data_IF_929799549192
#
_entry.id   IF_929799549192
#
_cell.length_a   1.000
_cell.length_b   1.000
_cell.length_c   1.000
_cell.angle_alpha   90.00
_cell.angle_beta   90.00
_cell.angle_gamma   90.00
#
_symmetry.space_group_name_H-M   'P 1'
#
loop_
_entity.id
_entity.type
_entity.pdbx_description
1 polymer ?
#
# COMPACT_ATOMS: atom_id res chain seq x y z
N UNK A 1 -9.62 30.66 -3.89
CA UNK A 1 -9.25 29.49 -4.94
C UNK A 1 -7.91 29.16 -4.75
N UNK A 2 -7.71 27.93 -4.34
CA UNK A 2 -6.33 27.67 -3.80
C UNK A 2 -5.31 27.42 -5.59
N UNK A 3 -4.11 28.39 -5.53
CA UNK A 3 -3.50 28.68 -6.92
C UNK A 3 -2.52 27.60 -7.16
N UNK A 4 -2.16 27.28 -8.42
CA UNK A 4 -1.46 25.99 -9.05
C UNK A 4 -0.70 25.72 -7.89
N UNK A 5 0.60 26.95 -7.61
CA UNK A 5 1.31 26.53 -6.86
C UNK A 5 1.12 25.81 -5.50
N UNK A 6 0.16 26.12 -4.70
CA UNK A 6 -0.41 25.16 -3.51
C UNK A 6 -0.41 24.12 -4.04
N UNK A 7 -1.33 23.69 -5.03
CA UNK A 7 -1.37 22.39 -5.57
C UNK A 7 0.11 21.39 -5.83
N UNK A 8 0.84 21.87 -6.39
CA UNK A 8 2.58 21.81 -6.28
C UNK A 8 3.17 21.64 -4.83
N UNK A 9 3.02 22.13 -3.88
CA UNK A 9 3.53 22.55 -2.53
C UNK A 9 3.04 20.81 -2.04
N UNK A 10 1.47 20.77 -1.82
CA UNK A 10 0.70 20.13 -1.21
C UNK A 10 1.50 18.71 -2.07
N UNK A 11 1.59 18.57 -2.86
CA UNK A 11 1.91 17.26 -4.04
C UNK A 11 3.17 16.48 -3.50
N UNK A 12 4.45 17.55 -3.40
CA UNK A 12 6.20 17.92 -2.68
C UNK A 12 5.83 16.96 -1.62
N UNK A 13 5.34 18.03 -1.04
CA UNK A 13 4.66 17.31 1.06
C UNK A 13 4.53 15.96 0.69
N UNK A 14 3.51 15.38 0.15
CA UNK A 14 2.68 14.04 0.21
C UNK A 14 4.01 13.21 -0.14
N UNK A 15 4.65 13.50 -1.15
CA UNK A 15 5.86 12.44 -1.34
C UNK A 15 6.72 12.68 -0.68
N UNK A 16 6.76 13.66 0.36
CA UNK A 16 8.52 13.38 1.31
C UNK A 16 7.70 12.94 2.48
N UNK A 17 6.31 12.47 2.72
CA UNK A 17 5.87 11.71 4.17
C UNK A 17 6.66 10.57 3.85
N UNK A 18 6.67 10.01 5.14
CA UNK A 18 7.03 8.29 4.64
C UNK A 18 6.16 7.48 4.66
N UNK A 19 6.01 7.14 3.43
CA UNK A 19 5.08 5.61 3.42
C UNK A 19 4.62 4.89 4.38
N UNK A 20 3.62 4.84 4.69
CA UNK A 20 3.26 4.06 5.68
C UNK A 20 3.03 2.36 5.40
N UNK A 21 4.00 2.12 6.00
CA UNK A 21 3.92 0.45 5.52
C UNK A 21 2.93 -0.51 6.22
N UNK A 22 2.67 -0.93 5.44
CA UNK A 22 1.09 -1.75 5.79
C UNK A 22 1.85 -2.74 6.71
N UNK A 23 1.21 -2.85 8.14
CA UNK A 23 1.63 -4.01 8.95
C UNK A 23 0.46 -4.78 9.18
N UNK A 24 -0.29 -4.60 9.33
CA UNK A 24 -1.74 -5.13 9.91
C UNK A 24 -2.95 -5.30 8.36
N UNK A 25 -3.28 -6.70 8.71
CA UNK A 25 -3.92 -7.21 7.39
C UNK A 25 -5.66 -6.04 7.37
N UNK A 26 -6.00 -5.17 6.46
CA UNK A 26 -7.17 -4.51 6.38
C UNK A 26 -8.50 -5.32 7.19
N UNK A 27 -8.49 -6.34 6.37
CA UNK A 27 -9.51 -7.54 6.81
C UNK A 27 -10.20 -8.09 8.21
N UNK A 28 -9.18 -8.44 8.65
CA UNK A 28 -9.05 -8.78 10.02
C UNK A 28 -7.95 -8.53 11.47
N UNK A 29 -6.91 -7.24 11.05
CA UNK A 29 -6.43 -6.47 11.62
C UNK A 29 -4.83 -7.65 12.34
N UNK A 30 -4.64 -8.75 11.64
CA UNK A 30 -3.25 -9.96 11.61
C UNK A 30 -2.55 -8.99 11.31
N UNK A 31 -1.44 -9.38 12.14
CA UNK A 31 0.15 -9.16 11.28
C UNK A 31 0.28 -9.46 9.80
N UNK A 32 0.03 -8.90 8.78
CA UNK A 32 1.06 -8.83 7.74
C UNK A 32 2.72 -9.45 7.28
N UNK A 33 2.57 -10.37 6.62
CA UNK A 33 4.15 -10.48 5.96
C UNK A 33 4.15 -9.80 4.55
N UNK A 34 5.50 -9.36 4.85
CA UNK A 34 6.18 -8.26 3.37
C UNK A 34 7.46 -9.67 2.52
N UNK A 35 6.55 -10.59 1.69
CA UNK A 35 7.66 -11.93 0.97
C UNK A 35 8.67 -10.98 -0.20
N UNK A 36 9.13 -11.69 -0.35
CA UNK A 36 10.64 -10.93 -1.61
C UNK A 36 10.20 -10.37 -2.29
N UNK A 37 9.13 -10.87 -3.45
CA UNK A 37 8.45 -10.69 -4.33
C UNK A 37 7.61 -9.11 -4.59
N UNK A 38 7.72 -8.54 -3.01
CA UNK A 38 7.46 -7.40 -2.88
C UNK A 38 5.67 -7.63 -2.67
N UNK A 39 4.97 -8.55 -2.07
CA UNK A 39 3.26 -9.00 -2.12
C UNK A 39 3.42 -8.84 -0.56
N UNK A 40 2.49 -8.52 -0.06
CA UNK A 40 2.24 -8.31 1.33
C UNK A 40 0.90 -9.46 1.82
N UNK A 41 1.09 -10.77 2.23
CA UNK A 41 0.61 -11.83 2.80
C UNK A 41 -0.40 -11.68 4.43
N UNK A 42 -1.28 -11.81 4.88
CA UNK A 42 -2.37 -12.10 5.66
C UNK A 42 -2.24 -14.11 5.87
N UNK A 43 -1.25 -14.46 6.85
CA UNK A 43 -1.32 -15.84 7.25
C UNK A 43 -2.40 -16.48 7.70
N UNK A 44 -3.20 -15.39 8.12
CA UNK A 44 -4.45 -15.98 9.26
C UNK A 44 -5.79 -16.11 7.81
N UNK A 45 -6.10 -15.07 7.33
CA UNK A 45 -7.31 -15.07 6.33
C UNK A 45 -6.53 -15.34 4.78
N UNK A 46 -5.15 -15.31 4.27
CA UNK A 46 -5.38 -15.74 3.14
C UNK A 46 -4.93 -14.45 2.37
N UNK A 47 -5.16 -13.29 2.55
CA UNK A 47 -5.46 -11.86 2.29
C UNK A 47 -4.32 -11.44 1.40
N UNK A 48 -3.80 -11.08 0.15
CA UNK A 48 -2.77 -10.80 -0.08
C UNK A 48 -3.27 -9.78 -1.03
N UNK A 49 -1.90 -8.94 -1.37
CA UNK A 49 -1.90 -7.58 -1.82
C UNK A 49 -0.36 -7.10 -2.36
N UNK A 50 0.01 -7.04 -3.96
CA UNK A 50 -0.99 -6.61 -5.03
C UNK A 50 -1.94 -8.02 -5.03
N UNK A 51 -3.37 -8.02 -5.64
CA UNK A 51 -3.56 -8.85 -6.23
C UNK A 51 -2.98 -9.37 -7.78
N UNK A 52 -2.29 -10.46 -7.62
CA UNK A 52 -1.47 -11.10 -9.32
C UNK A 52 -2.57 -12.28 -9.70
N UNK A 53 -3.25 -11.82 -10.72
CA UNK A 53 -4.15 -12.37 -11.31
C UNK A 53 -2.89 -13.43 -12.20
N UNK A 54 -2.71 -14.86 -12.14
CA UNK A 54 -2.26 -15.29 -13.29
C UNK A 54 -3.01 -15.32 -14.50
N UNK A 55 -2.69 -14.64 -15.91
CA UNK A 55 -3.39 -14.80 -16.73
C UNK A 55 -2.96 -16.49 -17.26
N UNK A 56 -3.93 -17.23 -17.30
CA UNK A 56 -3.76 -18.93 -17.65
C UNK A 56 -4.01 -18.70 -19.40
N UNK A 57 -2.76 -18.39 -19.92
CA UNK A 57 -2.58 -18.34 -21.33
C UNK A 57 -2.66 -19.72 -22.04
#
# INVERSE_FOLDING_TARGET
MATGDEILAWKKAIAEMPREEITDCPEDGWPIQKLPDGTYWCEFCGWHWPLRIRKHG
#
